data_IF_254877094428
#
_entry.id   IF_254877094428
#
_cell.length_a   1.000
_cell.length_b   1.000
_cell.length_c   1.000
_cell.angle_alpha   90.00
_cell.angle_beta   90.00
_cell.angle_gamma   90.00
#
_symmetry.space_group_name_H-M   'P 1'
#
loop_
_entity.id
_entity.type
_entity.pdbx_description
1 polymer ?
#
# COMPACT_ATOMS: atom_id res chain seq x y z
N UNK A 1 37.19 -48.85 40.74
CA UNK A 1 36.61 -47.94 39.70
C UNK A 1 36.10 -48.65 38.91
N UNK A 2 34.87 -47.89 38.85
CA UNK A 2 33.56 -48.39 38.29
C UNK A 2 33.32 -47.18 36.90
N UNK A 3 33.52 -48.06 35.38
CA UNK A 3 33.41 -47.50 34.27
C UNK A 3 31.68 -47.85 34.19
N UNK A 4 31.45 -46.61 34.35
CA UNK A 4 29.80 -45.95 33.26
C UNK A 4 30.10 -45.90 31.80
N UNK A 5 29.79 -47.10 31.04
CA UNK A 5 29.70 -46.82 29.58
C UNK A 5 28.08 -46.35 29.74
N UNK A 6 28.02 -44.82 29.01
CA UNK A 6 27.04 -43.81 28.64
C UNK A 6 26.58 -44.34 27.35
N UNK A 7 25.64 -45.29 27.11
CA UNK A 7 24.89 -45.39 25.89
C UNK A 7 24.07 -44.69 24.88
N UNK A 8 24.80 -43.76 24.08
CA UNK A 8 24.15 -42.71 23.59
C UNK A 8 23.33 -43.29 22.90
N UNK A 9 22.02 -43.13 22.80
CA UNK A 9 20.75 -43.41 21.75
C UNK A 9 20.48 -42.27 20.70
N UNK A 10 21.44 -42.57 19.28
CA UNK A 10 21.02 -41.67 18.51
C UNK A 10 19.66 -42.23 18.43
N UNK A 11 18.97 -41.44 18.10
CA UNK A 11 17.14 -40.57 17.36
C UNK A 11 17.60 -41.03 15.93
N UNK A 12 17.86 -41.65 15.33
CA UNK A 12 17.36 -41.58 13.78
C UNK A 12 15.87 -40.73 13.48
N UNK A 13 15.90 -39.22 13.52
CA UNK A 13 14.71 -38.40 12.85
C UNK A 13 14.87 -39.13 11.17
N UNK A 14 14.24 -39.69 11.10
CA UNK A 14 13.89 -40.25 9.45
C UNK A 14 13.09 -39.20 9.14
N UNK A 15 13.37 -38.56 8.02
CA UNK A 15 12.80 -37.37 7.14
C UNK A 15 11.73 -37.82 6.77
N UNK A 16 10.79 -37.61 7.22
CA UNK A 16 8.96 -37.64 6.46
C UNK A 16 9.33 -37.01 5.10
N UNK A 17 9.46 -37.32 4.31
CA UNK A 17 9.45 -37.15 2.98
C UNK A 17 7.91 -36.62 2.69
N UNK A 18 8.05 -35.09 3.31
CA UNK A 18 6.45 -34.92 3.00
C UNK A 18 6.09 -34.56 1.63
N UNK A 19 5.50 -35.68 0.47
CA UNK A 19 5.12 -35.30 -0.18
C UNK A 19 4.15 -33.80 -0.83
N UNK A 20 5.20 -33.39 -1.51
CA UNK A 20 4.07 -31.51 -1.17
C UNK A 20 3.27 -32.14 -2.17
N UNK A 21 2.15 -31.39 -1.92
CA UNK A 21 0.80 -31.97 -2.38
C UNK A 21 1.27 -30.87 -3.56
N UNK A 22 0.50 -31.34 -5.26
CA UNK A 22 1.19 -30.74 -6.38
C UNK A 22 0.23 -29.28 -6.32
N UNK A 23 -0.34 -28.76 -5.18
CA UNK A 23 -0.88 -27.70 -5.39
C UNK A 23 -0.29 -26.52 -4.86
N UNK A 24 -0.15 -25.40 -5.52
CA UNK A 24 -0.16 -23.91 -4.88
C UNK A 24 -1.17 -23.41 -5.15
N UNK A 25 -1.33 -22.66 -3.86
CA UNK A 25 -2.93 -21.21 -3.93
C UNK A 25 -2.48 -19.94 -3.32
N UNK A 26 -2.55 -19.06 -4.25
CA UNK A 26 -2.27 -17.77 -3.82
C UNK A 26 -3.83 -17.11 -3.78
N UNK A 27 -4.20 -16.33 -2.13
CA UNK A 27 -5.23 -15.64 -2.42
C UNK A 27 -4.97 -14.44 -2.72
N UNK A 28 -5.87 -14.17 -3.84
CA UNK A 28 -5.95 -12.65 -4.35
C UNK A 28 -6.85 -11.31 -3.29
N UNK A 29 -8.57 -12.31 -2.73
CA UNK A 29 -8.76 -11.61 -2.00
C UNK A 29 -10.00 -12.65 -1.19
N UNK A 30 -10.35 -12.26 -0.30
CA UNK A 30 -11.01 -12.95 0.70
C UNK A 30 -11.53 -11.70 1.88
N UNK A 31 -12.97 -11.30 1.10
CA UNK A 31 -13.16 -9.88 2.04
C UNK A 31 -14.65 -9.82 1.85
N UNK A 32 -15.28 -9.36 2.93
CA UNK A 32 -16.48 -8.99 2.53
C UNK A 32 -16.61 -7.72 1.93
N UNK A 33 -18.10 -8.04 0.79
CA UNK A 33 -18.27 -6.47 0.42
C UNK A 33 -19.95 -6.65 0.37
N UNK A 34 -20.63 -5.94 1.42
CA UNK A 34 -21.97 -5.67 2.02
C UNK A 34 -22.37 -6.88 2.42
N UNK A 35 -23.19 -7.63 1.92
CA UNK A 35 -23.91 -8.87 2.37
C UNK A 35 -23.44 -9.67 1.81
N UNK A 36 -21.87 -9.97 1.27
CA UNK A 36 -21.47 -11.03 0.03
C UNK A 36 -20.19 -11.14 1.31
N UNK A 37 -19.47 -12.52 1.15
CA UNK A 37 -17.91 -12.50 0.80
C UNK A 37 -17.88 -12.95 -0.42
N UNK A 38 -16.51 -12.10 -1.15
CA UNK A 38 -15.86 -12.66 -2.12
C UNK A 38 -14.92 -13.47 -2.06
N UNK A 39 -14.56 -14.29 -2.50
CA UNK A 39 -13.24 -15.35 -2.41
C UNK A 39 -12.64 -15.40 -3.90
N UNK A 40 -11.47 -14.66 -4.21
CA UNK A 40 -10.51 -14.41 -5.55
C UNK A 40 -9.30 -15.58 -5.38
N UNK A 41 -8.97 -16.36 -5.60
CA UNK A 41 -7.75 -17.41 -5.31
C UNK A 41 -7.49 -17.56 -6.79
N UNK A 42 -5.68 -17.92 -6.97
CA UNK A 42 -5.57 -19.09 -7.83
C UNK A 42 -4.62 -19.41 -7.97
N UNK A 43 -5.24 -21.12 -8.19
CA UNK A 43 -4.84 -22.62 -7.67
C UNK A 43 -3.76 -22.65 -8.88
N UNK A 44 -2.71 -23.16 -8.94
CA UNK A 44 -1.49 -23.94 -9.96
C UNK A 44 -1.33 -25.24 -9.24
N UNK A 45 -1.70 -26.02 -10.11
CA UNK A 45 -1.44 -27.69 -9.75
C UNK A 45 -0.67 -27.88 -11.20
N UNK A 46 0.51 -28.95 -10.58
CA UNK A 46 1.05 -29.66 -11.31
C UNK A 46 0.65 -31.04 -12.35
N UNK A 47 -0.18 -30.36 -13.30
CA UNK A 47 -1.07 -31.58 -14.06
C UNK A 47 -0.28 -33.16 -13.91
N UNK A 48 1.33 -33.20 -14.34
CA UNK A 48 2.18 -33.92 -14.46
C UNK A 48 2.08 -35.15 -13.27
N UNK A 49 1.48 -34.66 -12.01
CA UNK A 49 1.35 -35.64 -10.89
C UNK A 49 0.32 -36.95 -11.14
N UNK A 50 -0.66 -36.12 -11.85
CA UNK A 50 -2.42 -36.85 -12.00
C UNK A 50 -2.25 -37.91 -12.87
N UNK A 51 -2.22 -39.36 -12.89
CA UNK A 51 -2.21 -40.21 -14.06
C UNK A 51 -3.29 -40.01 -14.56
N UNK A 52 -3.21 -40.80 -15.53
CA UNK A 52 -4.28 -41.15 -16.82
C UNK A 52 -5.83 -41.66 -16.26
N UNK A 53 -5.88 -42.14 -15.15
CA UNK A 53 -6.87 -42.72 -13.87
C UNK A 53 -7.28 -42.28 -13.06
N UNK A 54 -6.70 -41.61 -12.56
CA UNK A 54 -6.76 -40.90 -11.07
C UNK A 54 -7.30 -39.37 -11.43
N UNK A 55 -8.11 -38.65 -10.36
CA UNK A 55 -8.59 -37.51 -10.65
C UNK A 55 -8.11 -36.87 -9.05
N UNK A 56 -8.13 -35.35 -9.33
CA UNK A 56 -7.66 -34.76 -8.00
C UNK A 56 -9.04 -33.53 -7.81
N UNK A 57 -9.89 -34.03 -6.85
CA UNK A 57 -10.86 -32.99 -6.22
C UNK A 57 -9.71 -32.41 -5.33
N UNK A 58 -10.40 -30.71 -5.72
CA UNK A 58 -9.99 -29.67 -4.61
C UNK A 58 -11.60 -29.09 -4.39
N UNK A 59 -11.15 -28.95 -2.56
CA UNK A 59 -12.84 -29.28 -2.30
C UNK A 59 -12.15 -27.54 -1.37
N UNK A 60 -12.52 -26.25 -1.80
CA UNK A 60 -12.17 -24.96 -1.04
C UNK A 60 -13.22 -24.91 -0.11
N UNK A 61 -12.81 -24.37 1.48
CA UNK A 61 -13.69 -24.82 2.42
C UNK A 61 -13.71 -23.66 3.31
N UNK A 62 -14.61 -22.57 4.05
CA UNK A 62 -14.17 -21.79 4.99
C UNK A 62 -14.59 -22.34 6.34
N UNK A 63 -14.00 -22.26 7.47
CA UNK A 63 -13.87 -22.96 8.70
C UNK A 63 -13.54 -22.20 9.63
N UNK A 64 -14.60 -22.23 10.74
CA UNK A 64 -14.19 -21.47 11.81
C UNK A 64 -14.08 -22.35 13.17
N UNK A 65 -14.08 -22.19 14.60
CA UNK A 65 -14.23 -22.65 15.68
C UNK A 65 -15.48 -23.05 15.68
N UNK A 66 -16.70 -23.07 15.20
CA UNK A 66 -17.99 -23.25 15.35
C UNK A 66 -18.18 -23.98 13.99
N UNK A 67 -18.18 -23.37 12.87
CA UNK A 67 -18.91 -23.68 11.87
C UNK A 67 -17.75 -24.52 10.51
N UNK A 68 -18.14 -25.04 9.73
CA UNK A 68 -17.67 -25.76 8.73
C UNK A 68 -18.58 -25.45 7.04
N UNK A 69 -18.62 -24.84 6.21
CA UNK A 69 -19.05 -24.68 5.11
C UNK A 69 -17.75 -25.05 3.55
N UNK A 70 -18.52 -25.80 2.94
CA UNK A 70 -17.64 -26.61 1.63
C UNK A 70 -18.19 -25.42 0.26
N UNK A 71 -17.43 -25.03 -0.01
CA UNK A 71 -17.41 -24.10 -1.46
C UNK A 71 -17.45 -24.90 -2.96
N UNK A 72 -17.63 -24.58 -3.63
CA UNK A 72 -17.84 -25.10 -5.28
C UNK A 72 -16.40 -25.93 -5.10
N UNK A 73 -16.33 -27.11 -5.59
CA UNK A 73 -15.07 -27.88 -5.72
C UNK A 73 -14.64 -27.65 -7.32
N UNK A 74 -13.53 -28.15 -7.24
CA UNK A 74 -12.40 -28.25 -8.39
C UNK A 74 -12.39 -29.87 -8.95
N UNK A 75 -12.71 -30.18 -9.67
CA UNK A 75 -11.92 -31.38 -10.04
C UNK A 75 -10.85 -31.32 -11.16
N UNK A 76 -9.64 -32.01 -10.98
CA UNK A 76 -8.61 -32.09 -11.92
C UNK A 76 -9.09 -34.02 -12.76
N UNK A 77 -8.93 -33.98 -13.55
CA UNK A 77 -9.29 -35.41 -14.29
C UNK A 77 -7.97 -35.95 -15.06
N UNK A 78 -7.13 -37.05 -14.82
CA UNK A 78 -6.58 -37.19 -15.79
C UNK A 78 -7.12 -37.60 -16.95
N UNK A 79 -6.29 -37.96 -17.93
CA UNK A 79 -6.57 -38.66 -19.58
C UNK A 79 -7.81 -38.93 -19.69
N UNK A 80 -7.81 -40.69 -18.98
CA UNK A 80 -8.72 -41.57 -19.06
C UNK A 80 -10.00 -41.25 -18.41
N UNK A 81 -9.66 -40.66 -17.25
CA UNK A 81 -10.81 -39.98 -15.93
C UNK A 81 -11.62 -39.02 -16.79
N UNK A 82 -11.05 -38.06 -17.58
CA UNK A 82 -12.11 -37.03 -18.17
C UNK A 82 -12.84 -37.74 -19.10
N UNK A 83 -12.76 -38.82 -20.14
CA UNK A 83 -12.86 -39.48 -20.64
C UNK A 83 -14.45 -39.89 -20.50
N UNK A 84 -14.07 -40.59 -19.30
CA UNK A 84 -15.11 -41.18 -18.58
C UNK A 84 -16.30 -40.35 -17.19
N UNK A 85 -15.63 -38.87 -17.43
CA UNK A 85 -16.59 -38.15 -17.31
C UNK A 85 -17.47 -37.59 -17.96
N UNK A 86 -16.71 -37.04 -18.96
CA UNK A 86 -17.45 -36.29 -20.42
C UNK A 86 -18.57 -37.36 -21.05
N UNK A 87 -18.05 -38.99 -20.60
CA UNK A 87 -19.90 -40.00 -21.42
C UNK A 87 -20.47 -39.97 -20.44
N UNK A 88 -20.36 -40.12 -18.55
CA UNK A 88 -21.47 -39.81 -17.55
C UNK A 88 -22.17 -38.63 -18.10
N UNK A 89 -21.78 -37.47 -18.06
CA UNK A 89 -22.25 -36.44 -18.45
C UNK A 89 -23.07 -36.60 -19.67
N UNK A 90 -23.17 -36.73 -20.82
CA UNK A 90 -23.28 -37.10 -22.25
C UNK A 90 -24.66 -38.48 -21.94
N UNK A 91 -24.37 -39.11 -20.72
CA UNK A 91 -25.44 -40.29 -20.30
C UNK A 91 -26.49 -39.26 -19.91
N UNK A 92 -26.39 -38.21 -18.99
CA UNK A 92 -27.22 -37.71 -18.03
C UNK A 92 -27.05 -38.33 -16.53
N UNK A 93 -25.99 -39.16 -16.20
CA UNK A 93 -26.17 -39.74 -14.78
C UNK A 93 -24.77 -39.56 -14.12
N UNK A 94 -24.77 -37.88 -14.51
CA UNK A 94 -24.03 -36.87 -13.53
C UNK A 94 -24.48 -35.60 -13.34
N UNK A 95 -25.36 -35.22 -12.42
CA UNK A 95 -25.62 -33.79 -12.35
C UNK A 95 -24.84 -33.36 -11.52
N UNK A 96 -24.02 -31.99 -11.98
CA UNK A 96 -22.85 -31.98 -10.77
C UNK A 96 -22.95 -30.77 -10.85
N UNK A 97 -23.78 -29.77 -10.30
CA UNK A 97 -24.13 -28.09 -10.32
C UNK A 97 -23.19 -27.89 -9.32
N UNK A 98 -22.57 -28.49 -8.54
CA UNK A 98 -21.75 -28.45 -7.02
C UNK A 98 -20.30 -27.57 -7.57
N UNK A 99 -19.94 -28.22 -8.58
CA UNK A 99 -18.19 -28.29 -8.80
C UNK A 99 -18.45 -26.58 -9.72
N UNK A 100 -17.29 -26.14 -9.03
CA UNK A 100 -17.07 -24.90 -9.86
C UNK A 100 -16.39 -24.82 -11.32
N UNK A 101 -15.44 -26.01 -11.53
CA UNK A 101 -14.81 -26.48 -12.97
C UNK A 101 -14.41 -27.34 -12.69
N UNK A 102 -14.25 -28.32 -13.76
CA UNK A 102 -13.66 -29.70 -14.45
C UNK A 102 -12.50 -29.62 -15.33
N UNK A 103 -11.41 -30.06 -15.21
CA UNK A 103 -9.98 -29.70 -16.24
C UNK A 103 -9.49 -31.03 -16.46
N UNK A 104 -9.28 -30.93 -17.56
CA UNK A 104 -8.18 -32.34 -18.10
C UNK A 104 -6.86 -32.12 -17.75
N UNK A 105 -5.94 -32.31 -16.73
CA UNK A 105 -4.83 -32.14 -16.05
C UNK A 105 -4.27 -32.64 -17.28
N UNK A 106 -3.11 -31.88 -17.23
CA UNK A 106 -1.97 -31.94 -18.72
C UNK A 106 -1.00 -32.05 -18.15
N UNK A 107 0.22 -32.03 -18.85
CA UNK A 107 1.67 -32.70 -18.35
C UNK A 107 2.41 -31.76 -18.02
N UNK A 108 1.52 -30.15 -17.68
CA UNK A 108 2.64 -28.72 -18.07
C UNK A 108 1.25 -28.42 -16.62
N UNK A 109 1.68 -27.28 -15.49
CA UNK A 109 0.88 -27.02 -14.66
C UNK A 109 -0.50 -26.29 -15.02
N UNK A 110 -1.24 -26.31 -14.66
CA UNK A 110 -2.68 -25.57 -14.68
C UNK A 110 -2.99 -25.15 -13.97
N UNK A 111 -3.28 -23.76 -14.89
CA UNK A 111 -3.69 -22.58 -13.63
C UNK A 111 -5.00 -22.33 -13.38
N UNK A 112 -5.96 -22.10 -12.47
CA UNK A 112 -7.28 -22.28 -12.41
C UNK A 112 -7.39 -20.94 -11.78
N UNK A 113 -7.98 -19.85 -12.14
CA UNK A 113 -9.22 -18.97 -11.42
C UNK A 113 -10.10 -18.84 -10.44
N UNK A 114 -9.76 -19.20 -9.48
CA UNK A 114 -11.33 -19.84 -8.43
C UNK A 114 -11.61 -18.43 -8.20
N UNK A 115 -12.67 -17.92 -8.51
CA UNK A 115 -13.60 -16.71 -8.27
C UNK A 115 -15.03 -16.99 -7.58
N UNK A 116 -15.81 -16.81 -6.34
CA UNK A 116 -16.79 -17.53 -6.21
C UNK A 116 -17.39 -15.87 -5.57
N UNK A 117 -18.50 -15.92 -4.74
CA UNK A 117 -18.97 -14.62 -3.83
C UNK A 117 -20.41 -15.89 -3.37
N UNK A 118 -20.67 -15.41 -1.68
CA UNK A 118 -21.69 -16.31 -1.27
C UNK A 118 -21.94 -15.57 -0.33
N UNK A 119 -23.46 -15.46 0.47
CA UNK A 119 -24.04 -14.74 1.19
C UNK A 119 -22.93 -14.55 2.57
N UNK A 120 -22.65 -13.28 2.82
CA UNK A 120 -21.91 -13.54 4.35
C UNK A 120 -22.65 -13.71 5.65
N UNK A 121 -22.26 -14.78 5.91
CA UNK A 121 -22.37 -14.65 7.55
C UNK A 121 -21.85 -14.48 8.83
N UNK A 122 -22.50 -14.03 10.11
CA UNK A 122 -21.65 -13.63 11.25
C UNK A 122 -20.31 -14.16 11.39
N UNK A 123 -19.94 -15.85 11.59
CA UNK A 123 -19.60 -16.73 11.56
C UNK A 123 -18.37 -16.50 11.23
N UNK A 124 -18.80 -15.82 9.60
CA UNK A 124 -17.04 -15.66 8.34
C UNK A 124 -16.74 -14.67 8.95
N UNK A 125 -16.81 -14.23 9.80
CA UNK A 125 -15.47 -12.83 10.30
C UNK A 125 -14.25 -13.55 10.76
N UNK A 126 -14.34 -15.08 11.06
CA UNK A 126 -13.42 -15.54 12.47
C UNK A 126 -12.57 -16.94 11.35
N UNK A 127 -13.49 -16.92 10.07
CA UNK A 127 -13.06 -18.06 9.29
C UNK A 127 -11.72 -17.93 8.53
N UNK A 128 -11.21 -19.26 8.75
CA UNK A 128 -9.93 -19.02 7.13
C UNK A 128 -10.41 -19.89 6.29
N UNK A 129 -9.74 -19.60 5.25
CA UNK A 129 -10.16 -19.87 3.88
C UNK A 129 -8.79 -21.28 3.75
N UNK A 130 -9.70 -22.46 3.39
CA UNK A 130 -8.36 -23.85 3.60
C UNK A 130 -9.27 -24.28 2.35
N UNK A 131 -8.36 -24.90 1.74
CA UNK A 131 -8.11 -25.73 0.55
C UNK A 131 -7.96 -27.44 1.14
N UNK A 132 -8.88 -28.22 0.81
CA UNK A 132 -8.75 -29.55 0.79
C UNK A 132 -8.51 -30.40 -0.59
N UNK A 133 -6.99 -31.23 -0.67
CA UNK A 133 -6.84 -31.49 -1.71
C UNK A 133 -7.40 -33.24 -1.83
N UNK A 134 -7.88 -33.85 -2.62
CA UNK A 134 -8.02 -35.53 -2.39
C UNK A 134 -7.89 -36.14 -3.93
N UNK A 135 -7.24 -36.94 -3.70
CA UNK A 135 -6.51 -37.59 -4.79
C UNK A 135 -7.61 -39.42 -4.83
N UNK A 136 -8.16 -39.42 -5.95
CA UNK A 136 -8.83 -40.75 -6.47
C UNK A 136 -8.14 -41.47 -7.28
N UNK A 137 -7.93 -42.50 -7.13
CA UNK A 137 -7.62 -43.46 -8.31
C UNK A 137 -7.84 -44.85 -7.99
N UNK A 138 -8.02 -45.93 -9.04
CA UNK A 138 -7.65 -46.93 -8.84
C UNK A 138 -8.61 -48.00 -7.59
N UNK A 139 -9.89 -47.68 -7.37
CA UNK A 139 -10.49 -47.99 -5.71
C UNK A 139 -9.60 -47.29 -4.41
N UNK A 140 -8.73 -46.38 -4.83
CA UNK A 140 -8.34 -45.60 -3.16
C UNK A 140 -8.48 -44.32 -3.28
N UNK A 141 -9.18 -43.85 -2.14
CA UNK A 141 -9.26 -42.58 -2.14
C UNK A 141 -8.20 -41.93 -1.39
N UNK A 142 -7.69 -41.12 -1.40
CA UNK A 142 -6.66 -40.39 -0.24
C UNK A 142 -6.60 -39.05 0.06
N UNK A 143 -6.99 -38.57 1.25
CA UNK A 143 -6.92 -37.20 1.41
C UNK A 143 -5.67 -36.78 2.37
N UNK A 144 -5.59 -35.62 1.02
CA UNK A 144 -4.24 -34.97 1.00
C UNK A 144 -4.58 -34.13 2.00
N UNK A 145 -3.23 -33.32 3.26
CA UNK A 145 -3.32 -32.43 4.05
C UNK A 145 -3.64 -31.14 3.66
N UNK A 146 -4.74 -30.76 4.49
CA UNK A 146 -5.52 -29.49 4.06
C UNK A 146 -4.54 -28.29 4.36
N UNK A 147 -4.50 -27.45 2.73
CA UNK A 147 -3.56 -26.17 3.00
C UNK A 147 -4.37 -25.17 3.37
N UNK A 148 -4.18 -24.65 4.59
CA UNK A 148 -4.26 -22.99 4.78
C UNK A 148 -4.22 -21.86 3.73
N UNK A 149 -5.23 -21.72 2.92
CA UNK A 149 -4.89 -20.57 1.85
C UNK A 149 -5.02 -18.78 2.57
N UNK A 150 -5.58 -18.63 3.58
CA UNK A 150 -5.98 -17.48 4.30
C UNK A 150 -6.34 -17.95 5.67
N UNK A 151 -5.48 -17.12 6.92
CA UNK A 151 -5.95 -17.39 8.08
C UNK A 151 -7.43 -16.53 8.78
N UNK A 152 -7.88 -15.48 7.73
CA UNK A 152 -8.98 -14.54 8.47
C UNK A 152 -9.16 -13.69 6.94
N UNK A 153 -11.05 -13.73 7.34
CA UNK A 153 -11.38 -12.73 6.02
C UNK A 153 -11.61 -11.16 6.48
N UNK A 154 -11.20 -10.50 5.66
CA UNK A 154 -11.46 -8.92 5.85
C UNK A 154 -12.48 -8.07 5.50
N UNK A 155 -12.74 -8.06 6.83
CA UNK A 155 -14.49 -7.15 7.41
C UNK A 155 -14.12 -5.99 7.16
N UNK A 156 -15.42 -5.37 7.43
CA UNK A 156 -15.12 -3.93 7.26
C UNK A 156 -15.69 -3.91 8.82
N UNK A 157 -14.47 -2.62 9.49
CA UNK A 157 -15.05 -2.32 10.80
C UNK A 157 -16.16 -2.24 11.56
N UNK A 158 -16.35 -2.71 12.41
CA UNK A 158 -18.37 -2.66 12.56
C UNK A 158 -17.98 -1.27 13.19
N UNK A 159 -17.17 -0.44 13.25
CA UNK A 159 -17.17 1.22 13.35
C UNK A 159 -16.73 2.29 12.24
N UNK A 160 -17.80 2.51 11.89
CA UNK A 160 -17.04 3.73 11.55
C UNK A 160 -16.85 4.56 12.55
N UNK A 161 -15.33 5.45 12.33
CA UNK A 161 -14.58 6.15 13.20
C UNK A 161 -15.08 7.47 12.25
N UNK A 162 -16.17 8.12 13.62
CA UNK A 162 -16.06 9.25 13.44
C UNK A 162 -14.87 9.75 13.31
N UNK A 163 -14.56 10.78 12.97
CA UNK A 163 -13.05 11.43 12.75
C UNK A 163 -14.07 12.83 13.22
N UNK A 164 -13.72 13.28 14.44
CA UNK A 164 -14.59 14.64 15.21
C UNK A 164 -12.92 15.33 15.21
N UNK A 165 -13.10 16.19 14.16
CA UNK A 165 -11.58 17.09 14.18
C UNK A 165 -11.78 17.96 15.20
N UNK A 166 -10.37 17.61 15.93
CA UNK A 166 -10.22 18.99 16.95
C UNK A 166 -9.41 20.06 16.10
N UNK A 167 -10.10 21.14 15.95
CA UNK A 167 -9.44 22.24 15.29
C UNK A 167 -9.04 23.05 16.45
N UNK A 168 -7.46 22.88 16.20
CA UNK A 168 -6.61 23.94 17.08
C UNK A 168 -6.30 25.24 16.30
N UNK A 169 -6.48 26.41 16.71
CA UNK A 169 -6.71 27.65 15.83
C UNK A 169 -5.25 28.50 16.83
N UNK A 170 -4.40 28.60 16.42
CA UNK A 170 -3.24 28.95 16.87
C UNK A 170 -3.97 30.81 16.64
N UNK A 171 -4.02 31.77 17.22
CA UNK A 171 -4.30 32.95 17.42
C UNK A 171 -2.79 33.40 17.52
N UNK A 172 -2.27 34.14 16.29
CA UNK A 172 -1.03 34.87 16.38
C UNK A 172 -1.24 35.95 17.56
N UNK A 173 -0.24 36.38 18.63
CA UNK A 173 -0.83 37.91 18.99
C UNK A 173 -0.77 39.19 18.13
N UNK A 174 -1.65 39.54 18.34
CA UNK A 174 -1.57 41.02 17.91
C UNK A 174 -0.84 41.92 17.94
N UNK A 175 0.30 42.18 17.29
CA UNK A 175 1.47 43.37 17.19
C UNK A 175 0.54 44.50 17.58
N UNK A 176 1.38 44.60 19.08
CA UNK A 176 0.59 45.99 19.41
C UNK A 176 1.32 47.39 18.83
N UNK A 177 2.48 47.22 18.08
CA UNK A 177 3.39 48.43 17.86
C UNK A 177 3.71 47.44 16.22
N UNK A 178 3.61 48.30 15.61
CA UNK A 178 4.05 47.81 14.01
C UNK A 178 5.03 48.12 13.09
N UNK A 179 6.45 47.53 13.69
CA UNK A 179 7.45 48.32 12.67
C UNK A 179 7.80 48.36 11.05
N UNK A 180 7.97 49.03 10.74
CA UNK A 180 7.41 49.69 9.47
C UNK A 180 9.22 50.12 8.88
N UNK A 181 9.64 49.29 8.03
CA UNK A 181 11.19 50.45 6.97
C UNK A 181 10.61 50.74 5.87
N UNK A 182 10.90 52.49 5.64
CA UNK A 182 10.68 53.00 4.05
C UNK A 182 11.95 53.28 3.69
N UNK A 183 12.19 52.48 2.43
CA UNK A 183 13.64 52.83 2.11
C UNK A 183 13.53 54.11 0.53
N UNK A 184 14.29 54.60 0.71
CA UNK A 184 14.62 55.60 -0.64
C UNK A 184 15.84 55.58 -0.99
N UNK A 185 16.19 55.69 -2.80
CA UNK A 185 17.43 55.48 -3.17
C UNK A 185 17.15 56.96 -4.21
N UNK A 186 18.81 57.46 -4.15
CA UNK A 186 19.22 58.82 -4.63
C UNK A 186 20.44 58.75 -5.48
N UNK A 187 20.25 59.27 -6.12
CA UNK A 187 22.07 58.94 -6.92
C UNK A 187 22.51 60.38 -7.13
N UNK A 188 23.74 60.88 -6.43
CA UNK A 188 24.01 61.90 -6.31
C UNK A 188 25.09 62.32 -7.32
N UNK A 189 25.85 63.32 -7.76
CA UNK A 189 26.32 63.80 -8.87
C UNK A 189 27.58 64.45 -8.13
N UNK A 190 28.38 64.21 -8.11
CA UNK A 190 29.72 65.04 -7.35
C UNK A 190 30.53 65.36 -8.62
N UNK A 191 31.25 66.72 -8.25
CA UNK A 191 32.20 67.59 -9.51
C UNK A 191 33.51 66.70 -9.23
N UNK A 192 34.41 65.93 -9.97
CA UNK A 192 35.89 65.41 -10.24
C UNK A 192 36.67 65.85 -9.04
N UNK A 193 37.01 64.80 -7.99
CA UNK A 193 38.21 65.42 -7.33
C UNK A 193 36.99 66.08 -5.74
N UNK A 194 36.14 66.25 -5.80
CA UNK A 194 35.52 66.89 -4.55
C UNK A 194 34.10 66.34 -4.11
N UNK A 195 34.34 65.79 -2.57
CA UNK A 195 32.94 65.35 -1.86
C UNK A 195 32.31 66.17 -1.46
N UNK A 196 31.81 67.58 -1.73
CA UNK A 196 30.77 68.78 -1.57
C UNK A 196 29.57 67.93 -2.46
N UNK A 197 28.12 68.34 -1.27
CA UNK A 197 27.03 67.98 -2.92
C UNK A 197 26.80 68.88 -3.02
N UNK A 198 26.63 69.51 -4.22
CA UNK A 198 25.88 70.60 -5.04
C UNK A 198 24.68 70.83 -4.92
N UNK A 199 23.70 71.01 -4.72
CA UNK A 199 22.12 70.84 -5.05
C UNK A 199 22.09 71.04 -6.71
N UNK A 200 22.53 72.14 -7.28
CA UNK A 200 22.31 72.79 -8.54
C UNK A 200 23.64 72.13 -10.23
N UNK A 201 24.25 71.20 -9.26
CA UNK A 201 24.91 70.13 -9.78
C UNK A 201 24.26 69.17 -10.86
N UNK A 202 24.43 69.23 -12.02
CA UNK A 202 23.91 68.28 -12.79
C UNK A 202 22.31 68.30 -12.45
N UNK A 203 21.82 66.84 -12.01
CA UNK A 203 20.74 65.90 -11.62
C UNK A 203 20.59 66.07 -10.42
N UNK A 204 20.89 66.80 -9.54
CA UNK A 204 20.86 66.67 -8.14
C UNK A 204 19.70 67.39 -7.39
N UNK A 205 19.63 68.17 -7.71
CA UNK A 205 18.06 68.79 -7.70
C UNK A 205 16.80 67.62 -7.34
N UNK A 206 17.18 66.97 -8.45
CA UNK A 206 15.95 66.20 -8.67
C UNK A 206 15.84 65.02 -7.14
N UNK A 207 17.10 64.74 -7.40
CA UNK A 207 17.47 63.68 -6.46
C UNK A 207 17.50 63.63 -5.22
N UNK A 208 17.95 64.85 -5.13
CA UNK A 208 17.71 65.37 -3.40
C UNK A 208 15.95 65.56 -3.12
N UNK A 209 15.50 66.26 -4.09
CA UNK A 209 13.39 66.24 -3.84
C UNK A 209 13.24 64.56 -3.47
N UNK A 210 13.86 63.86 -3.92
CA UNK A 210 13.38 62.76 -3.57
C UNK A 210 13.72 62.15 -2.19
N UNK A 211 14.86 62.37 -1.53
CA UNK A 211 14.84 62.01 -0.85
C UNK A 211 14.08 63.43 0.36
N UNK A 212 14.16 64.23 0.09
CA UNK A 212 13.11 64.95 0.89
C UNK A 212 11.77 64.47 0.93
N UNK A 213 11.10 63.98 -0.20
CA UNK A 213 10.11 63.28 -0.07
C UNK A 213 9.89 62.44 0.38
N UNK A 214 10.47 61.56 0.57
CA UNK A 214 10.56 60.11 1.55
C UNK A 214 10.55 60.37 2.59
N UNK A 215 11.92 61.23 3.58
CA UNK A 215 11.39 61.72 5.17
C UNK A 215 10.28 62.45 5.11
N UNK A 216 9.91 63.42 4.17
CA UNK A 216 8.63 64.23 4.80
C UNK A 216 7.56 63.25 4.71
N UNK A 217 7.32 62.40 3.92
CA UNK A 217 6.10 61.23 3.82
C UNK A 217 5.99 60.42 5.59
N UNK A 218 7.38 60.55 5.65
CA UNK A 218 7.44 59.84 7.12
C UNK A 218 7.11 61.03 8.47
N UNK A 219 7.70 61.75 7.95
CA UNK A 219 7.70 62.80 9.21
C UNK A 219 6.61 63.17 9.46
N UNK A 220 5.47 63.56 8.57
CA UNK A 220 3.98 64.35 8.26
C UNK A 220 2.92 63.34 8.78
N UNK A 221 3.95 61.78 9.03
CA UNK A 221 2.17 61.31 9.04
C UNK A 221 2.37 60.98 10.35
N UNK A 222 0.86 61.28 11.54
CA UNK A 222 0.84 61.30 12.79
C UNK A 222 0.79 60.28 13.41
N UNK A 223 0.69 58.93 12.99
CA UNK A 223 0.75 57.70 13.12
C UNK A 223 1.62 57.49 13.40
N UNK A 224 3.00 57.73 12.58
CA UNK A 224 4.22 56.65 12.71
C UNK A 224 5.32 58.04 13.72
N UNK A 225 6.21 56.87 14.51
CA UNK A 225 7.37 57.43 15.21
C UNK A 225 8.09 57.48 14.45
N UNK A 226 8.94 58.40 13.99
CA UNK A 226 10.61 58.26 13.52
C UNK A 226 11.60 57.57 14.66
N UNK A 227 11.99 56.37 14.19
CA UNK A 227 12.96 55.81 15.62
C UNK A 227 14.19 56.03 14.80
N UNK A 228 14.34 56.26 13.70
CA UNK A 228 15.87 56.30 13.16
C UNK A 228 16.34 56.29 11.77
N UNK A 229 16.76 56.95 11.04
CA UNK A 229 17.33 57.46 9.75
C UNK A 229 18.77 56.28 9.74
N UNK A 230 19.02 55.64 8.86
CA UNK A 230 20.28 54.67 8.20
C UNK A 230 20.33 55.41 6.59
N UNK A 231 21.24 56.13 6.64
CA UNK A 231 22.29 56.55 5.23
C UNK A 231 23.57 55.55 4.86
N UNK A 232 22.99 54.96 4.10
CA UNK A 232 23.92 54.13 3.10
C UNK A 232 24.70 54.38 2.00
N UNK A 233 25.94 55.22 1.72
CA UNK A 233 26.61 55.48 0.54
C UNK A 233 27.59 54.88 0.09
N UNK A 234 27.04 54.82 -1.49
CA UNK A 234 28.13 54.13 -2.41
C UNK A 234 28.69 54.25 -3.35
N UNK A 235 30.13 54.68 -3.28
CA UNK A 235 31.01 55.86 -4.40
C UNK A 235 31.24 54.65 -5.44
N UNK A 236 31.10 55.35 -6.85
CA UNK A 236 31.61 54.48 -8.10
C UNK A 236 32.75 53.84 -8.12
N UNK A 237 32.95 52.87 -8.47
CA UNK A 237 34.07 52.06 -8.61
C UNK A 237 35.34 52.59 -9.18
N UNK A 238 34.78 53.61 -10.07
CA UNK A 238 35.61 54.25 -11.53
C UNK A 238 36.99 55.08 -10.36
N UNK A 239 37.07 55.38 -9.24
CA UNK A 239 37.90 56.09 -8.73
C UNK A 239 39.52 55.04 -8.10
N UNK A 240 40.65 55.50 -8.51
CA UNK A 240 41.65 54.75 -8.44
C UNK A 240 41.81 54.83 -6.76
N UNK A 241 41.79 53.58 -6.22
CA UNK A 241 42.28 53.55 -4.38
C UNK A 241 43.92 54.16 -4.66
N UNK A 242 44.19 55.22 -3.94
CA UNK A 242 45.20 55.22 -3.58
C UNK A 242 45.38 55.45 -1.96
N UNK A 243 46.27 54.89 -1.94
CA UNK A 243 46.67 53.88 -0.11
C UNK A 243 46.92 55.59 0.63
#
# INVERSE_FOLDING_TARGET
>A
MKIYMAAALLAVVSPAILAQAPVKVVCNELKQKGNELVIDAVITVDGSRIKSRENLSLTPVLESASQKEGLPSILLNGRISQKVYDREIALNNLQDESRFSVVQAGKSESVINYKTVIPFEPWMKDARFVLIPNMCGCGKEEQGTPLVVADKVLTRPDKRYEVQPTLAYISPEAETVKHRAEVGTAYLDFQVGKYAILPDFRNNVVELAKIDNTVSTVVNDKNITLEGIILKGFASPEGSYKS
#
